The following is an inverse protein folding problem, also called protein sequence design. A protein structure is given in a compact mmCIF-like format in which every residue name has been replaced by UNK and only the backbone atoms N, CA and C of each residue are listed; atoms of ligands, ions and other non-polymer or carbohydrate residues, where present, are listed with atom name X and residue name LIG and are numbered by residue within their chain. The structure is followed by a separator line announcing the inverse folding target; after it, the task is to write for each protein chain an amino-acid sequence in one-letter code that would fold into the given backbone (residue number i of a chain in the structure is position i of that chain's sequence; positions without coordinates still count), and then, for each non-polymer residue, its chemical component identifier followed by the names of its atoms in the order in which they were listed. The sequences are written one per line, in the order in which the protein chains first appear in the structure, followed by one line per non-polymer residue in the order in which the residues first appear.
data_IF_875298520940
#
_entry.id   IF_875298520940
#
_cell.length_a   1.000
_cell.length_b   1.000
_cell.length_c   1.000
_cell.angle_alpha   90.00
_cell.angle_beta   90.00
_cell.angle_gamma   90.00
#
_symmetry.space_group_name_H-M   'P 1'
#
loop_
_entity.id
_entity.type
_entity.pdbx_description
1 polymer ?
#
# COMPACT_ATOMS: atom_id res chain seq x y z
N UNK A 1 73.14 -16.99 -16.67
CA UNK A 1 72.60 -17.95 -16.24
C UNK A 1 71.99 -19.38 -17.10
N UNK A 2 71.03 -19.09 -17.36
CA UNK A 2 70.10 -20.54 -18.20
C UNK A 2 71.05 -20.30 -19.57
N UNK A 3 71.20 -19.21 -20.07
CA UNK A 3 71.45 -18.93 -21.41
C UNK A 3 73.01 -20.14 -21.78
N UNK A 4 73.88 -20.40 -20.27
CA UNK A 4 75.05 -20.65 -20.19
C UNK A 4 75.17 -22.34 -20.35
N UNK A 5 74.12 -22.59 -19.11
CA UNK A 5 73.46 -23.92 -19.11
C UNK A 5 72.55 -24.78 -20.31
N UNK A 6 71.76 -23.88 -21.12
CA UNK A 6 71.69 -24.28 -22.86
C UNK A 6 72.65 -24.76 -23.60
N UNK A 7 73.72 -23.58 -23.58
CA UNK A 7 74.69 -23.45 -24.31
C UNK A 7 75.86 -24.85 -23.90
N UNK A 8 75.98 -25.06 -22.93
CA UNK A 8 76.97 -26.09 -22.52
C UNK A 8 76.04 -27.29 -22.69
N UNK A 9 74.63 -28.09 -22.08
CA UNK A 9 73.84 -28.90 -22.61
C UNK A 9 73.75 -29.02 -24.41
N UNK A 10 73.61 -28.21 -24.80
CA UNK A 10 73.69 -28.03 -26.56
C UNK A 10 75.23 -28.89 -26.96
N UNK A 11 76.28 -28.16 -26.83
CA UNK A 11 77.84 -28.70 -26.66
C UNK A 11 77.84 -29.91 -26.38
N UNK A 12 77.10 -30.66 -25.23
CA UNK A 12 77.51 -31.78 -25.29
C UNK A 12 76.53 -32.75 -26.37
N UNK A 13 75.47 -32.61 -26.27
CA UNK A 13 74.62 -33.18 -27.06
C UNK A 13 75.51 -33.38 -28.78
N UNK A 14 75.74 -31.99 -29.15
CA UNK A 14 76.09 -32.30 -30.68
C UNK A 14 77.96 -33.02 -30.41
N UNK A 15 78.46 -32.65 -29.60
CA UNK A 15 79.64 -34.03 -29.25
C UNK A 15 79.55 -35.34 -29.18
N UNK A 16 78.47 -35.80 -28.97
CA UNK A 16 78.08 -37.12 -28.50
C UNK A 16 77.48 -37.79 -30.13
N UNK A 17 77.15 -36.43 -30.58
CA UNK A 17 76.94 -37.08 -32.18
C UNK A 17 77.55 -37.53 -32.88
N UNK A 18 78.93 -36.49 -33.13
CA UNK A 18 80.23 -36.91 -33.58
C UNK A 18 81.06 -37.86 -33.20
N UNK A 19 80.79 -38.77 -31.94
CA UNK A 19 81.49 -39.88 -31.42
C UNK A 19 81.64 -41.06 -32.08
N UNK A 20 80.78 -41.49 -33.32
CA UNK A 20 80.71 -42.25 -34.05
C UNK A 20 81.40 -42.11 -35.23
N UNK A 21 81.90 -41.11 -35.66
CA UNK A 21 82.32 -40.41 -37.00
C UNK A 21 83.81 -40.61 -36.91
N UNK A 22 84.50 -39.85 -35.44
CA UNK A 22 85.36 -40.01 -34.98
C UNK A 22 86.08 -41.30 -34.97
N UNK A 23 85.76 -42.08 -33.90
CA UNK A 23 86.05 -43.29 -33.86
C UNK A 23 85.93 -44.88 -34.46
N UNK A 24 84.94 -44.35 -35.47
CA UNK A 24 85.10 -45.30 -36.58
C UNK A 24 84.97 -46.90 -35.96
N UNK A 25 85.07 -47.78 -37.13
CA UNK A 25 85.09 -49.40 -36.53
C UNK A 25 85.33 -50.11 -35.24
N UNK A 26 86.19 -49.29 -34.43
CA UNK A 26 86.69 -49.86 -33.44
C UNK A 26 84.92 -49.02 -32.26
N UNK A 27 84.20 -48.80 -32.48
CA UNK A 27 83.06 -48.31 -31.88
C UNK A 27 82.79 -49.71 -30.95
N UNK A 28 83.45 -49.86 -29.85
CA UNK A 28 82.89 -50.89 -28.87
C UNK A 28 82.02 -50.59 -27.75
N UNK A 29 81.11 -51.49 -27.32
CA UNK A 29 79.74 -51.52 -26.18
C UNK A 29 80.33 -50.80 -25.32
N UNK A 30 81.82 -50.02 -24.65
CA UNK A 30 81.78 -48.61 -23.92
C UNK A 30 81.68 -47.57 -24.27
N UNK A 31 82.07 -47.42 -25.70
CA UNK A 31 81.60 -45.84 -26.37
C UNK A 31 80.22 -45.71 -26.65
N UNK A 32 79.46 -46.64 -26.85
CA UNK A 32 77.73 -46.66 -27.06
C UNK A 32 77.35 -46.41 -25.34
N UNK A 33 77.48 -46.61 -24.26
CA UNK A 33 77.51 -46.60 -22.50
C UNK A 33 77.37 -45.16 -22.63
N UNK A 34 78.94 -44.45 -23.02
CA UNK A 34 79.27 -43.17 -22.85
C UNK A 34 78.16 -42.45 -23.41
N UNK A 35 78.03 -42.31 -24.76
CA UNK A 35 77.18 -41.57 -25.41
C UNK A 35 75.65 -41.74 -24.66
N UNK A 36 75.46 -42.56 -24.83
CA UNK A 36 73.96 -42.85 -23.86
C UNK A 36 74.05 -41.68 -22.44
N UNK A 37 75.01 -41.91 -21.72
CA UNK A 37 74.78 -41.06 -20.47
C UNK A 37 75.25 -39.96 -20.70
N UNK A 38 75.96 -39.39 -21.66
CA UNK A 38 76.07 -37.88 -22.30
C UNK A 38 74.93 -36.99 -22.60
N UNK A 39 74.29 -38.29 -23.31
CA UNK A 39 72.49 -37.56 -24.31
C UNK A 39 71.75 -37.29 -23.01
N UNK A 40 71.88 -38.31 -21.98
CA UNK A 40 70.78 -37.94 -21.53
C UNK A 40 71.14 -37.31 -20.21
N UNK A 41 72.22 -36.79 -19.81
CA UNK A 41 72.82 -35.77 -18.73
C UNK A 41 72.63 -34.64 -19.32
N UNK A 42 73.15 -34.06 -21.07
CA UNK A 42 72.49 -33.00 -22.05
C UNK A 42 71.10 -32.76 -22.03
N UNK A 43 70.08 -33.75 -22.37
CA UNK A 43 68.59 -33.57 -21.94
C UNK A 43 68.48 -33.19 -20.85
N UNK A 44 68.81 -33.70 -19.81
CA UNK A 44 68.41 -33.56 -18.70
C UNK A 44 68.48 -31.61 -18.04
N UNK A 45 69.73 -31.53 -18.16
CA UNK A 45 70.29 -29.83 -18.26
C UNK A 45 69.48 -29.30 -19.39
N UNK A 46 69.14 -29.40 -20.08
CA UNK A 46 68.34 -28.95 -21.13
C UNK A 46 66.88 -28.25 -21.00
N UNK A 47 66.40 -29.83 -20.22
CA UNK A 47 65.05 -29.81 -19.77
C UNK A 47 65.06 -28.87 -18.02
N UNK A 48 65.63 -28.82 -17.61
CA UNK A 48 66.29 -28.04 -16.57
C UNK A 48 66.32 -26.23 -16.74
N UNK A 49 67.25 -26.19 -17.83
CA UNK A 49 66.85 -24.34 -18.14
C UNK A 49 65.74 -24.22 -19.19
N UNK A 50 65.09 -25.21 -19.87
CA UNK A 50 63.72 -24.62 -20.23
C UNK A 50 63.00 -24.26 -19.10
N UNK A 51 62.46 -25.04 -17.67
CA UNK A 51 61.65 -25.09 -17.01
C UNK A 51 62.17 -23.90 -16.13
N UNK A 52 63.14 -23.09 -16.20
CA UNK A 52 63.85 -21.73 -15.14
C UNK A 52 63.39 -20.96 -16.64
N UNK A 53 63.04 -21.33 -17.29
CA UNK A 53 62.48 -19.59 -18.61
C UNK A 53 61.50 -19.81 -18.40
N UNK A 54 60.54 -20.81 -18.33
CA UNK A 54 59.34 -21.08 -18.04
C UNK A 54 58.57 -20.13 -17.08
N UNK A 55 59.46 -20.43 -16.05
CA UNK A 55 59.18 -20.37 -14.58
C UNK A 55 59.23 -18.84 -14.41
N UNK A 56 60.32 -17.87 -14.89
CA UNK A 56 60.37 -16.88 -15.29
C UNK A 56 59.38 -15.89 -16.10
N UNK A 57 59.07 -16.77 -17.21
CA UNK A 57 58.17 -16.14 -17.94
C UNK A 57 56.74 -15.84 -17.48
N UNK A 58 56.52 -16.89 -16.38
CA UNK A 58 55.05 -17.09 -15.95
C UNK A 58 54.95 -15.82 -14.54
N UNK A 59 55.94 -16.04 -13.66
CA UNK A 59 56.95 -14.44 -13.28
C UNK A 59 56.06 -12.91 -13.30
N UNK A 60 56.86 -13.46 -14.72
CA UNK A 60 56.59 -11.79 -15.37
C UNK A 60 55.46 -11.51 -15.66
N UNK A 61 54.52 -12.30 -15.91
CA UNK A 61 53.45 -12.48 -16.85
C UNK A 61 51.98 -12.38 -15.42
N UNK A 62 52.47 -12.74 -13.93
CA UNK A 62 51.69 -12.54 -12.84
C UNK A 62 51.76 -11.36 -12.32
N UNK A 63 53.05 -10.30 -12.37
CA UNK A 63 53.54 -9.41 -11.95
C UNK A 63 53.08 -7.95 -12.93
N UNK A 64 52.46 -8.46 -14.11
CA UNK A 64 51.95 -7.29 -15.05
C UNK A 64 49.88 -7.74 -14.91
N UNK A 65 49.91 -8.80 -14.91
CA UNK A 65 48.26 -9.04 -14.56
C UNK A 65 47.82 -8.16 -13.37
N UNK A 66 48.73 -8.33 -12.01
CA UNK A 66 48.29 -7.86 -10.32
C UNK A 66 47.66 -6.52 -10.54
N UNK A 67 49.08 -5.43 -11.23
CA UNK A 67 48.87 -4.10 -11.31
C UNK A 67 47.26 -3.80 -12.26
N UNK A 68 47.59 -4.39 -13.23
CA UNK A 68 46.26 -4.01 -14.27
C UNK A 68 44.73 -4.57 -13.38
N UNK A 69 44.84 -5.53 -12.81
CA UNK A 69 43.58 -5.64 -12.22
C UNK A 69 43.00 -4.91 -11.15
N UNK A 70 44.06 -4.32 -10.36
CA UNK A 70 44.04 -4.07 -9.18
C UNK A 70 43.53 -2.14 -9.70
N UNK A 71 44.09 -1.37 -10.82
CA UNK A 71 43.17 -0.39 -11.56
C UNK A 71 42.11 -0.16 -11.81
N UNK A 72 42.26 -1.65 -13.05
CA UNK A 72 40.55 -1.58 -13.12
C UNK A 72 39.60 -1.85 -12.11
N UNK A 73 39.47 -2.59 -10.82
CA UNK A 73 38.92 -3.04 -10.15
C UNK A 73 38.42 -1.99 -9.49
N UNK A 74 39.47 -0.81 -9.06
CA UNK A 74 39.42 0.75 -8.58
C UNK A 74 38.72 1.71 -9.27
N UNK A 75 38.62 1.38 -10.51
CA UNK A 75 38.03 2.43 -11.25
C UNK A 75 36.29 1.75 -11.20
N UNK A 76 36.26 0.74 -11.55
CA UNK A 76 35.00 -0.07 -11.05
C UNK A 76 33.99 0.24 -10.24
N UNK A 77 35.11 0.39 -8.84
CA UNK A 77 34.61 0.02 -7.69
C UNK A 77 34.23 1.98 -7.37
N UNK A 78 35.05 3.24 -7.78
CA UNK A 78 34.63 4.55 -7.99
C UNK A 78 33.26 4.54 -8.70
N UNK A 79 33.36 4.29 -9.84
CA UNK A 79 32.10 4.37 -10.93
C UNK A 79 31.10 3.33 -10.24
N UNK A 80 30.91 2.34 -9.58
CA UNK A 80 30.11 1.50 -9.03
C UNK A 80 29.77 2.57 -7.65
N UNK A 81 30.50 3.10 -6.86
CA UNK A 81 29.92 4.23 -6.35
C UNK A 81 29.51 5.35 -6.68
N UNK A 82 29.73 5.93 -7.38
CA UNK A 82 29.34 6.71 -8.13
C UNK A 82 27.62 7.07 -8.22
N UNK A 83 27.53 5.96 -8.86
CA UNK A 83 26.47 5.21 -9.25
C UNK A 83 25.56 4.99 -8.34
N UNK A 84 25.38 4.05 -7.72
CA UNK A 84 24.87 4.18 -5.80
C UNK A 84 24.70 5.50 -5.12
N UNK A 85 25.54 6.34 -5.39
CA UNK A 85 25.36 7.33 -4.81
C UNK A 85 24.17 8.19 -5.64
N UNK A 86 24.85 8.91 -6.70
CA UNK A 86 22.81 9.12 -7.76
C UNK A 86 21.87 8.74 -7.51
N UNK A 87 22.29 6.84 -7.54
CA UNK A 87 20.96 6.15 -7.23
C UNK A 87 20.47 6.31 -6.02
N UNK A 88 21.26 6.52 -4.76
CA UNK A 88 20.46 7.25 -3.41
C UNK A 88 20.17 8.07 -3.63
N UNK A 89 20.65 9.48 -3.49
CA UNK A 89 20.08 10.70 -4.34
C UNK A 89 18.65 10.85 -5.11
N UNK A 90 18.64 9.86 -6.13
CA UNK A 90 17.23 10.10 -6.75
C UNK A 90 16.42 9.02 -5.93
N UNK A 91 16.64 8.44 -5.78
CA UNK A 91 15.35 7.42 -4.91
C UNK A 91 15.40 8.19 -3.38
N UNK A 92 16.43 9.30 -2.77
CA UNK A 92 15.59 10.26 -2.18
C UNK A 92 14.94 11.31 -2.51
N UNK A 93 15.01 12.08 -3.83
CA UNK A 93 14.60 13.20 -4.24
C UNK A 93 12.65 12.43 -4.77
N UNK A 94 12.71 11.20 -5.28
CA UNK A 94 11.55 10.86 -5.52
C UNK A 94 10.51 10.55 -4.17
N UNK A 95 11.67 9.59 -2.77
CA UNK A 95 10.86 9.91 -1.66
C UNK A 95 10.38 11.06 -1.32
N UNK A 96 10.53 12.11 -1.34
CA UNK A 96 10.71 13.28 -0.66
C UNK A 96 9.74 14.13 -1.74
N UNK A 97 9.83 13.81 -2.81
CA UNK A 97 8.23 14.03 -3.79
C UNK A 97 7.32 13.27 -3.82
N UNK A 98 7.38 11.72 -3.58
CA UNK A 98 6.16 11.06 -2.78
C UNK A 98 5.33 11.80 -1.50
N UNK A 99 6.23 12.15 -0.40
CA UNK A 99 6.02 12.48 0.86
C UNK A 99 4.90 14.00 0.93
N UNK A 100 5.87 14.78 -0.18
CA UNK A 100 4.98 16.49 -0.30
C UNK A 100 4.17 15.71 -0.92
N UNK A 101 3.74 14.78 -1.81
CA UNK A 101 2.67 14.77 -3.09
C UNK A 101 1.21 13.98 -2.15
N UNK A 102 1.93 12.94 -0.64
CA UNK A 102 1.13 12.39 -0.01
C UNK A 102 0.29 13.86 1.00
N UNK A 103 1.44 14.92 1.63
CA UNK A 103 0.97 15.28 2.69
C UNK A 103 -0.09 16.88 2.21
N UNK A 104 0.04 16.74 0.64
CA UNK A 104 -0.81 17.68 -0.51
C UNK A 104 -1.60 17.12 -0.27
N UNK A 105 -1.86 15.95 -0.61
CA UNK A 105 -3.80 14.88 -0.46
C UNK A 105 -3.82 15.03 0.98
N UNK A 106 -3.27 15.11 1.62
CA UNK A 106 -3.75 14.46 3.17
C UNK A 106 -4.64 16.25 3.64
N UNK A 107 -3.63 17.50 3.19
CA UNK A 107 -4.41 18.54 3.67
C UNK A 107 -5.58 19.10 2.66
N UNK A 108 -5.58 18.32 1.31
CA UNK A 108 -6.89 18.82 0.61
C UNK A 108 -8.22 17.82 1.27
N UNK A 109 -7.99 16.50 1.80
CA UNK A 109 -8.97 15.78 2.23
C UNK A 109 -9.43 16.77 3.72
N UNK A 110 -8.36 16.90 4.30
CA UNK A 110 -8.76 17.87 5.91
C UNK A 110 -9.56 19.19 5.43
N UNK A 111 -9.46 19.56 4.53
CA UNK A 111 -10.35 21.14 4.03
C UNK A 111 -11.48 20.29 3.11
N UNK A 112 -11.70 19.33 2.74
CA UNK A 112 -12.87 19.44 2.42
C UNK A 112 -13.55 18.61 3.58
N UNK A 113 -13.11 17.99 4.56
CA UNK A 113 -13.55 17.65 5.98
C UNK A 113 -14.71 18.98 6.46
N UNK A 114 -13.33 19.70 6.83
CA UNK A 114 -13.82 21.02 7.28
C UNK A 114 -15.03 21.99 6.89
N UNK A 115 -14.76 21.75 5.19
CA UNK A 115 -16.20 22.56 4.72
C UNK A 115 -17.44 22.03 5.03
N UNK A 116 -17.50 20.26 5.19
CA UNK A 116 -18.65 19.67 5.70
C UNK A 116 -19.49 20.93 6.87
N UNK A 117 -18.84 20.83 7.94
CA UNK A 117 -19.24 21.82 9.14
C UNK A 117 -19.31 22.81 9.06
N UNK A 118 -19.16 23.80 7.66
CA UNK A 118 -19.34 25.44 7.44
C UNK A 118 -20.73 25.63 6.76
N UNK A 119 -20.04 24.78 5.58
CA UNK A 119 -21.54 24.80 4.54
C UNK A 119 -21.76 23.36 4.37
N UNK A 120 -23.01 23.00 4.86
CA UNK A 120 -23.54 21.51 4.03
C UNK A 120 -24.33 21.63 3.07
N UNK A 121 -23.56 20.90 2.03
CA UNK A 121 -24.45 21.23 0.98
C UNK A 121 -24.32 19.52 0.35
N UNK A 122 -25.27 18.72 -1.03
CA UNK A 122 -24.74 17.45 -1.48
C UNK A 122 -23.66 17.67 -1.73
N UNK A 123 -22.74 18.82 -2.36
CA UNK A 123 -21.89 18.46 -2.68
C UNK A 123 -20.37 18.27 -1.90
N UNK A 124 -20.88 19.19 -0.95
CA UNK A 124 -19.80 18.85 0.20
C UNK A 124 -19.34 17.93 0.50
N UNK A 125 -21.18 17.38 0.94
CA UNK A 125 -21.06 15.77 1.80
C UNK A 125 -20.91 14.70 1.39
N UNK A 126 -20.76 14.47 0.27
CA UNK A 126 -20.72 13.81 -1.33
C UNK A 126 -19.26 13.71 -1.27
N UNK A 127 -18.57 15.11 -1.53
CA UNK A 127 -17.21 15.07 -1.92
C UNK A 127 -16.43 14.34 -0.45
N UNK A 128 -16.52 15.04 0.56
CA UNK A 128 -16.12 14.09 1.02
C UNK A 128 -16.50 12.87 2.29
N UNK A 129 -17.36 12.10 1.82
CA UNK A 129 -17.80 10.77 1.77
C UNK A 129 -16.67 10.02 1.01
N UNK A 130 -17.14 10.08 -0.76
CA UNK A 130 -15.53 10.10 -2.07
C UNK A 130 -14.20 10.03 -1.19
N UNK A 131 -13.96 10.97 -0.38
CA UNK A 131 -12.41 11.36 -0.25
C UNK A 131 -12.31 10.15 0.85
N UNK A 132 -13.06 9.80 1.97
CA UNK A 132 -12.85 8.81 2.81
C UNK A 132 -12.97 7.52 2.46
N UNK A 133 -13.94 7.44 1.07
CA UNK A 133 -13.91 6.07 0.37
C UNK A 133 -12.18 5.74 -0.41
N UNK A 134 -12.25 6.83 -0.94
CA UNK A 134 -10.49 6.88 -1.79
C UNK A 134 -9.71 5.90 -0.86
N UNK A 135 -9.34 5.97 0.45
CA UNK A 135 -8.51 5.36 1.35
C UNK A 135 -9.17 4.35 1.89
N UNK A 136 -10.27 3.88 1.93
CA UNK A 136 -11.06 2.98 2.04
C UNK A 136 -11.17 3.20 3.93
N UNK A 137 -11.50 4.32 4.43
CA UNK A 137 -11.71 4.54 5.75
C UNK A 137 -13.07 4.43 6.10
N UNK A 138 -13.71 4.03 4.75
CA UNK A 138 -15.75 3.45 5.49
C UNK A 138 -15.68 2.26 5.03
N UNK A 139 -15.80 1.44 6.09
CA UNK A 139 -16.49 -0.24 5.80
C UNK A 139 -17.43 -0.89 5.21
N UNK A 140 -18.38 0.23 4.78
CA UNK A 140 -19.56 -0.02 3.99
C UNK A 140 -19.48 1.19 2.85
N UNK A 141 -18.87 1.90 3.12
CA UNK A 141 -18.53 3.12 1.71
C UNK A 141 -19.85 4.28 3.26
N UNK A 142 -20.28 4.35 3.87
CA UNK A 142 -20.94 4.79 4.70
C UNK A 142 -20.56 4.91 6.15
N UNK A 143 -21.16 5.66 7.06
CA UNK A 143 -20.73 6.35 8.07
C UNK A 143 -22.34 6.95 8.83
N UNK A 144 -21.91 6.40 10.26
CA UNK A 144 -23.60 6.35 11.06
C UNK A 144 -22.67 7.73 12.39
N UNK A 145 -23.42 8.62 12.54
CA UNK A 145 -22.89 9.74 13.08
C UNK A 145 -23.99 10.68 14.44
N UNK A 146 -23.64 10.79 15.66
CA UNK A 146 -24.75 11.20 16.22
C UNK A 146 -25.08 12.87 15.51
N UNK A 147 -26.34 13.02 15.70
CA UNK A 147 -26.98 14.03 15.14
C UNK A 147 -26.71 15.32 16.60
N UNK A 148 -26.50 14.73 17.64
CA UNK A 148 -26.26 15.78 18.83
C UNK A 148 -25.45 15.83 19.85
N UNK A 149 -24.82 16.00 20.42
CA UNK A 149 -24.02 16.49 21.87
C UNK A 149 -24.18 15.05 22.66
N UNK A 150 -25.48 15.09 22.80
CA UNK A 150 -25.80 13.78 23.93
C UNK A 150 -26.11 12.37 23.42
N UNK A 151 -26.04 11.30 24.56
CA UNK A 151 -25.48 10.24 23.98
C UNK A 151 -27.11 9.32 23.57
N UNK A 152 -28.15 10.53 23.76
CA UNK A 152 -29.14 9.63 23.13
C UNK A 152 -29.51 10.82 21.72
N UNK A 153 -28.87 11.16 21.45
CA UNK A 153 -29.14 11.74 20.38
C UNK A 153 -29.31 10.72 18.98
N UNK A 154 -30.20 11.10 17.86
CA UNK A 154 -30.40 10.63 16.47
C UNK A 154 -28.99 10.40 16.13
N UNK A 155 -29.40 9.02 15.54
CA UNK A 155 -27.63 8.02 14.83
C UNK A 155 -28.47 8.22 13.54
N UNK A 156 -27.53 9.13 12.62
CA UNK A 156 -28.24 9.06 11.22
C UNK A 156 -26.79 8.32 10.37
N UNK A 157 -27.22 7.80 9.94
CA UNK A 157 -26.81 6.84 8.90
C UNK A 157 -26.65 7.46 7.40
N UNK A 158 -25.50 7.52 7.32
CA UNK A 158 -25.57 8.40 5.55
C UNK A 158 -24.40 8.14 4.95
N UNK A 159 -24.84 7.38 3.93
CA UNK A 159 -24.46 6.74 2.20
C UNK A 159 -24.50 7.50 0.90
N UNK A 160 -23.43 7.34 0.50
CA UNK A 160 -23.29 7.91 -1.03
C UNK A 160 -23.00 6.54 -1.97
N UNK A 161 -23.98 5.73 -2.74
CA UNK A 161 -24.12 4.79 -3.61
C UNK A 161 -24.95 4.79 -4.77
N UNK A 162 -25.04 3.98 -5.29
CA UNK A 162 -26.46 3.77 -6.38
C UNK A 162 -27.55 3.36 -5.86
N UNK A 163 -28.50 3.95 -6.48
CA UNK A 163 -29.68 3.29 -6.02
C UNK A 163 -30.12 2.39 -6.34
N UNK A 164 -30.01 0.96 -4.65
CA UNK A 164 -30.48 -0.15 -4.94
C UNK A 164 -31.65 -0.15 -5.75
N UNK A 165 -31.82 -0.55 -7.17
CA UNK A 165 -32.66 -1.26 -7.90
C UNK A 165 -33.85 -2.44 -7.07
N UNK A 166 -34.72 -1.72 -6.20
CA UNK A 166 -35.40 -2.33 -5.33
C UNK A 166 -36.09 -4.03 -6.31
N UNK A 167 -35.47 -4.52 -6.46
CA UNK A 167 -35.86 -6.01 -7.06
C UNK A 167 -36.84 -6.26 -8.52
N UNK A 168 -36.79 -4.77 -8.51
CA UNK A 168 -37.85 -4.53 -10.41
C UNK A 168 -36.74 -5.01 -11.37
N UNK A 169 -36.40 -6.31 -11.54
CA UNK A 169 -35.73 -6.79 -12.75
C UNK A 169 -35.72 -6.22 -13.91
N UNK A 170 -37.08 -4.72 -14.26
CA UNK A 170 -36.81 -4.92 -15.62
C UNK A 170 -36.55 -2.93 -16.08
N UNK A 171 -35.77 -2.73 -15.41
CA UNK A 171 -35.54 -0.83 -15.77
C UNK A 171 -34.02 -1.20 -16.03
N UNK A 172 -33.48 -0.99 -16.65
CA UNK A 172 -31.62 -0.94 -16.97
C UNK A 172 -31.54 0.62 -17.38
N UNK A 173 -32.11 1.17 -17.12
CA UNK A 173 -31.35 2.70 -17.16
C UNK A 173 -31.50 3.73 -16.20
N UNK A 174 -29.93 3.66 -15.50
CA UNK A 174 -29.54 4.88 -14.72
C UNK A 174 -29.95 5.09 -13.78
N UNK A 175 -30.01 4.11 -12.60
CA UNK A 175 -30.29 4.28 -11.36
C UNK A 175 -29.24 5.74 -10.80
N UNK A 176 -30.44 7.18 -10.82
CA UNK A 176 -29.62 7.96 -10.14
C UNK A 176 -28.88 7.79 -9.17
N UNK A 177 -28.02 8.63 -8.42
CA UNK A 177 -26.92 8.71 -7.34
C UNK A 177 -27.31 9.53 -6.74
N UNK A 178 -27.72 8.85 -5.20
CA UNK A 178 -28.56 9.64 -4.16
C UNK A 178 -27.42 9.41 -3.09
N UNK A 179 -27.78 10.68 -2.32
CA UNK A 179 -27.04 10.85 -0.93
C UNK A 179 -28.06 10.35 -0.04
N UNK A 180 -27.64 9.68 0.49
CA UNK A 180 -29.06 8.55 1.54
C UNK A 180 -28.98 9.04 3.29
N UNK A 181 -29.88 9.47 3.56
CA UNK A 181 -30.07 9.58 4.76
C UNK A 181 -30.76 8.80 5.74
N UNK A 182 -30.74 8.22 7.26
CA UNK A 182 -31.59 7.55 7.65
C UNK A 182 -31.14 7.39 9.45
N UNK A 183 -32.41 7.00 10.27
CA UNK A 183 -32.57 7.26 10.82
C UNK A 183 -33.38 6.06 11.78
N UNK A 184 -32.17 5.37 12.75
CA UNK A 184 -33.03 3.82 13.31
C UNK A 184 -34.35 4.23 14.60
N UNK A 185 -35.14 4.21 14.29
CA UNK A 185 -36.11 4.52 15.90
C UNK A 185 -36.26 3.61 16.71
N UNK A 186 -36.43 4.34 18.01
CA UNK A 186 -36.71 3.56 19.29
C UNK A 186 -37.72 1.87 18.88
N UNK A 187 -38.64 1.98 17.98
CA UNK A 187 -39.40 0.92 17.99
C UNK A 187 -38.79 -0.15 16.53
N UNK A 188 -37.83 0.13 16.28
CA UNK A 188 -37.16 -0.36 14.92
C UNK A 188 -37.93 0.28 13.84
N UNK A 189 -38.61 1.41 13.83
CA UNK A 189 -38.82 2.04 12.60
C UNK A 189 -37.68 2.68 11.85
N UNK A 190 -37.55 1.96 10.46
CA UNK A 190 -36.43 2.72 10.09
C UNK A 190 -36.96 3.88 8.82
N UNK A 191 -36.49 4.96 9.50
CA UNK A 191 -36.97 6.60 8.49
C UNK A 191 -35.73 6.98 7.66
N UNK A 192 -36.44 7.12 6.31
CA UNK A 192 -35.18 7.18 5.48
C UNK A 192 -35.39 8.16 4.43
N UNK A 193 -34.70 9.18 3.90
CA UNK A 193 -34.68 10.55 2.94
C UNK A 193 -33.55 10.18 2.10
N UNK A 194 -33.74 10.24 0.59
CA UNK A 194 -32.72 10.44 -0.26
C UNK A 194 -32.62 12.02 -0.47
N UNK A 195 -31.62 12.68 -0.51
CA UNK A 195 -30.88 13.56 -0.98
C UNK A 195 -30.65 14.06 -2.45
N UNK A 196 -31.21 14.64 -3.08
CA UNK A 196 -30.30 14.84 -4.45
C UNK A 196 -29.98 16.14 -4.81
N UNK A 197 -28.97 16.13 -5.57
CA UNK A 197 -28.40 17.29 -5.77
C UNK A 197 -28.50 18.77 -6.25
N UNK A 198 -30.16 18.83 -6.45
CA UNK A 198 -30.74 19.88 -6.31
C UNK A 198 -31.13 20.33 -5.16
N UNK A 199 -31.33 19.52 -4.45
CA UNK A 199 -32.38 20.20 -2.90
C UNK A 199 -31.20 20.47 -1.73
N UNK A 200 -31.88 21.72 -1.24
CA UNK A 200 -30.89 22.37 0.24
C UNK A 200 -30.87 21.40 0.98
N UNK A 201 -29.83 21.33 1.55
CA UNK A 201 -29.65 20.46 3.10
C UNK A 201 -30.62 20.43 4.01
N UNK A 202 -31.13 21.86 4.10
CA UNK A 202 -32.24 22.33 5.14
C UNK A 202 -33.42 21.43 4.93
N UNK A 203 -34.10 21.47 3.61
CA UNK A 203 -35.08 20.67 3.02
C UNK A 203 -35.17 19.50 3.53
N UNK A 204 -34.18 18.63 3.09
CA UNK A 204 -33.64 17.27 3.18
C UNK A 204 -34.27 17.22 4.82
N UNK A 205 -33.28 17.66 5.85
CA UNK A 205 -33.23 17.87 7.23
C UNK A 205 -35.15 17.85 7.75
N UNK A 206 -35.68 18.95 7.12
CA UNK A 206 -37.19 18.81 7.87
C UNK A 206 -37.74 17.85 7.01
N UNK A 207 -37.56 17.48 5.82
CA UNK A 207 -38.45 15.80 5.66
C UNK A 207 -38.04 15.05 6.60
N UNK A 208 -36.51 14.62 6.95
CA UNK A 208 -36.35 13.85 7.41
C UNK A 208 -36.87 13.66 9.15
N UNK A 209 -36.79 15.11 9.41
CA UNK A 209 -37.26 15.17 10.73
C UNK A 209 -39.37 14.84 10.85
N UNK A 210 -39.68 15.67 9.71
CA UNK A 210 -41.27 14.95 9.32
C UNK A 210 -41.70 13.68 9.84
N UNK A 211 -40.96 12.85 8.68
CA UNK A 211 -40.82 11.43 8.58
C UNK A 211 -40.68 10.94 10.01
N UNK A 212 -39.45 11.28 11.05
CA UNK A 212 -39.80 10.71 11.93
C UNK A 212 -40.76 11.50 13.01
N UNK A 213 -41.47 12.68 13.18
CA UNK A 213 -42.54 12.87 13.81
C UNK A 213 -43.71 11.82 13.26
N UNK A 214 -43.98 11.78 12.04
CA UNK A 214 -45.02 10.80 11.35
C UNK A 214 -44.75 9.15 12.06
N UNK A 215 -43.52 9.13 12.49
CA UNK A 215 -43.53 7.52 12.27
C UNK A 215 -43.38 7.54 14.13
N UNK A 216 -43.40 8.61 14.87
CA UNK A 216 -43.90 8.49 16.27
C UNK A 216 -42.89 8.84 16.99
N UNK A 217 -41.56 9.12 16.37
CA UNK A 217 -39.99 9.81 16.79
C UNK A 217 -40.07 10.65 17.49
N UNK A 218 -41.03 11.30 17.59
CA UNK A 218 -41.28 13.44 18.35
C UNK A 218 -39.70 13.05 19.08
N UNK A 219 -39.49 12.52 20.03
CA UNK A 219 -38.52 12.84 21.06
C UNK A 219 -37.32 12.43 20.28
N UNK A 220 -37.10 11.82 19.42
CA UNK A 220 -36.05 12.03 18.34
C UNK A 220 -35.24 13.02 17.56
N UNK A 221 -37.03 13.32 16.94
CA UNK A 221 -36.78 14.89 15.77
C UNK A 221 -36.24 16.27 17.05
N UNK A 222 -37.08 15.76 17.87
CA UNK A 222 -36.37 17.06 19.38
C UNK A 222 -35.09 17.30 19.39
N UNK A 223 -34.16 16.11 19.69
CA UNK A 223 -33.03 15.80 20.07
C UNK A 223 -32.45 15.92 19.14
N UNK A 224 -32.27 15.85 17.46
CA UNK A 224 -31.49 16.29 16.40
C UNK A 224 -31.24 17.62 16.13
N UNK A 225 -30.27 17.85 16.03
CA UNK A 225 -29.47 19.20 15.83
C UNK A 225 -28.14 19.14 14.31
N UNK A 226 -28.71 19.62 13.41
CA UNK A 226 -28.26 19.89 12.34
C UNK A 226 -26.67 20.27 12.51
N UNK A 227 -26.62 21.34 12.95
CA UNK A 227 -25.57 21.75 13.28
C UNK A 227 -24.44 20.69 13.90
N UNK A 228 -24.73 19.61 15.15
CA UNK A 228 -24.28 18.79 15.46
C UNK A 228 -23.83 17.34 14.45
N UNK A 229 -24.92 17.00 13.81
CA UNK A 229 -24.37 16.34 12.68
C UNK A 229 -23.66 16.50 11.77
N UNK A 230 -23.03 17.68 11.29
CA UNK A 230 -22.38 17.99 9.79
C UNK A 230 -20.99 17.91 10.83
N UNK A 231 -21.60 18.73 12.04
CA UNK A 231 -19.60 18.98 12.85
C UNK A 231 -19.16 17.33 13.20
N UNK A 232 -20.43 16.91 13.52
CA UNK A 232 -19.57 15.09 14.05
C UNK A 232 -19.41 14.73 12.68
N UNK A 233 -20.18 14.86 11.50
CA UNK A 233 -19.79 13.86 9.91
C UNK A 233 -17.94 14.65 10.14
N UNK A 234 -17.58 15.67 9.96
CA UNK A 234 -16.57 16.28 9.71
C UNK A 234 -15.71 15.62 10.47
N UNK A 235 -15.78 15.45 11.98
CA UNK A 235 -14.96 14.35 12.62
C UNK A 235 -14.69 13.29 12.48
N UNK A 236 -15.53 12.55 12.30
CA UNK A 236 -16.35 11.36 11.74
C UNK A 236 -15.05 11.16 10.84
N UNK A 237 -15.32 11.55 9.56
CA UNK A 237 -14.12 11.34 8.00
C UNK A 237 -13.10 11.69 8.49
N UNK A 238 -12.66 12.61 9.05
CA UNK A 238 -11.43 13.19 9.43
C UNK A 238 -10.66 12.06 10.70
N UNK A 239 -10.97 11.90 11.59
CA UNK A 239 -10.86 10.76 12.31
C UNK A 239 -10.58 9.18 11.66
N UNK A 240 -11.83 8.96 11.06
CA UNK A 240 -11.81 7.48 10.28
C UNK A 240 -10.19 7.46 9.03
N UNK A 241 -10.41 8.59 8.27
CA UNK A 241 -9.44 8.73 7.80
C UNK A 241 -7.70 8.56 7.98
N UNK A 242 -7.63 9.66 9.28
CA UNK A 242 -6.48 9.59 9.85
C UNK A 242 -5.79 8.09 9.95
N UNK A 243 -6.59 7.50 11.07
CA UNK A 243 -6.75 5.86 11.24
C UNK A 243 -6.25 5.16 9.91
N UNK A 244 -6.52 5.75 8.71
CA UNK A 244 -6.47 4.95 7.74
C UNK A 244 -4.92 4.97 7.28
N UNK A 245 -5.19 6.21 7.27
CA UNK A 245 -3.27 7.08 6.90
C UNK A 245 -2.38 6.81 7.69
N UNK A 246 -2.50 7.11 8.75
CA UNK A 246 -1.52 7.45 9.91
C UNK A 246 -0.28 6.41 9.78
N UNK A 247 0.98 6.02 9.30
CA UNK A 247 1.61 4.99 9.06
C UNK A 247 2.41 5.09 11.02
N UNK A 248 1.97 6.03 11.88
CA UNK A 248 2.92 6.50 12.97
C UNK A 248 2.62 4.93 13.50
N UNK A 249 1.99 3.52 13.17
CA UNK A 249 1.92 2.74 15.02
C UNK A 249 1.00 3.06 15.47
N UNK A 250 -0.10 3.52 15.34
CA UNK A 250 -1.61 2.95 16.28
C UNK A 250 -1.62 1.41 15.85
N UNK A 251 -1.35 0.74 14.90
CA UNK A 251 -1.34 -0.64 14.82
C UNK A 251 -3.01 -1.25 14.58
N UNK A 252 -3.53 -0.05 14.20
CA UNK A 252 -5.15 -0.23 14.05
C UNK A 252 -5.38 0.19 12.25
N UNK A 253 -5.74 -1.17 11.79
CA UNK A 253 -6.17 -0.69 10.17
C UNK A 253 -7.82 -0.95 10.14
N UNK A 254 -8.50 -1.19 11.13
CA UNK A 254 -10.22 -1.14 10.74
C UNK A 254 -11.16 0.36 9.79
N UNK A 255 -11.80 -0.47 9.12
CA UNK A 255 -12.66 0.91 8.12
C UNK A 255 -13.78 0.84 9.16
N UNK A 256 -14.41 2.11 9.18
CA UNK A 256 -15.04 2.88 10.08
C UNK A 256 -16.80 2.09 10.00
N UNK A 257 -17.60 2.10 10.45
CA UNK A 257 -19.16 1.83 10.98
C UNK A 257 -19.78 3.06 11.22
N UNK A 258 -19.30 3.45 12.77
CA UNK A 258 -19.71 4.46 13.65
C UNK A 258 -18.96 5.06 14.11
N UNK A 259 -19.23 6.65 14.23
CA UNK A 259 -18.52 7.46 15.32
C UNK A 259 -19.21 7.68 16.97
N UNK A 260 -18.94 7.18 17.80
CA UNK A 260 -19.15 7.48 18.76
C UNK A 260 -18.70 8.97 19.32
N UNK A 261 -18.03 9.03 19.53
CA UNK A 261 -17.52 10.09 20.19
C UNK A 261 -15.98 10.57 20.04
N UNK A 262 -15.88 11.89 20.00
CA UNK A 262 -14.29 11.97 19.72
C UNK A 262 -12.93 10.72 20.69
N UNK A 263 -12.29 10.23 19.96
CA UNK A 263 -11.51 9.09 19.70
C UNK A 263 -12.30 7.76 20.10
N UNK A 264 -13.56 7.31 19.30
CA UNK A 264 -13.87 6.29 19.61
C UNK A 264 -14.92 5.95 18.49
N UNK A 265 -14.71 4.68 17.70
CA UNK A 265 -15.10 4.22 16.42
C UNK A 265 -15.47 2.61 16.61
N UNK A 266 -16.61 2.44 16.11
CA UNK A 266 -17.44 1.09 15.51
C UNK A 266 -16.49 0.94 14.34
N UNK A 267 -16.20 -0.53 13.70
CA UNK A 267 -15.10 -0.57 12.76
C UNK A 267 -15.27 -2.05 12.71
N UNK A 268 -14.96 -2.14 11.23
CA UNK A 268 -14.69 -3.41 10.97
C UNK A 268 -14.31 -5.02 11.78
N UNK A 269 -13.16 -4.22 12.69
CA UNK A 269 -12.40 -5.50 13.42
C UNK A 269 -13.27 -4.91 14.81
N UNK A 270 -13.85 -4.35 15.47
CA UNK A 270 -14.53 -4.02 16.18
C UNK A 270 -14.34 -2.77 17.19
N UNK A 271 -14.49 -2.71 18.26
CA UNK A 271 -14.69 -1.12 19.24
C UNK A 271 -13.12 -0.90 19.48
N UNK A 272 -12.59 0.41 18.56
CA UNK A 272 -11.57 0.92 18.98
C UNK A 272 -11.24 2.41 19.77
N UNK A 273 -10.70 2.98 20.33
CA UNK A 273 -9.86 3.72 20.84
C UNK A 273 -8.86 4.37 20.59
N UNK A 274 -8.55 5.97 20.50
CA UNK A 274 -7.74 6.44 20.19
C UNK A 274 -6.22 6.28 20.96
N UNK A 275 -6.65 6.55 22.63
CA UNK A 275 -6.16 5.92 23.84
C UNK A 275 -5.97 4.65 24.01
N UNK A 276 -6.75 3.86 23.68
CA UNK A 276 -6.46 2.44 23.96
C UNK A 276 -6.66 1.48 23.20
N UNK A 277 -6.64 1.80 22.22
CA UNK A 277 -6.55 0.69 21.05
C UNK A 277 -7.48 -0.04 20.95
N UNK A 278 -7.70 -0.88 20.13
CA UNK A 278 -8.57 -1.88 19.86
C UNK A 278 -9.15 -2.36 21.42
N UNK A 279 -10.37 -1.79 21.40
CA UNK A 279 -10.83 -1.91 23.04
C UNK A 279 -12.01 -3.83 22.93
N UNK A 280 -12.47 -3.53 21.74
CA UNK A 280 -13.18 -4.90 22.37
C UNK A 280 -12.55 -5.40 20.33
N UNK A 281 -12.40 -6.77 20.15
CA UNK A 281 -12.25 -7.38 19.26
C UNK A 281 -13.65 -8.06 18.46
N UNK A 282 -13.85 -7.94 17.14
CA UNK A 282 -15.31 -8.59 16.47
C UNK A 282 -15.05 -9.93 16.97
N UNK A 283 -14.19 -10.84 16.67
CA UNK A 283 -13.59 -12.38 17.17
C UNK A 283 -14.01 -12.16 18.43
N UNK A 284 -13.92 -11.85 19.27
CA UNK A 284 -14.35 -12.00 20.91
C UNK A 284 -15.33 -11.57 20.86
N UNK A 285 -16.87 -11.28 20.42
CA UNK A 285 -18.02 -11.38 20.44
C UNK A 285 -18.55 -12.22 19.78
N UNK A 286 -19.18 -13.09 21.48
CA UNK A 286 -19.52 -14.64 20.93
C UNK A 286 -21.38 -14.63 20.98
N UNK A 287 -21.63 -15.03 19.35
CA UNK A 287 -22.90 -15.03 18.84
C UNK A 287 -23.26 -16.56 19.21
N UNK A 288 -24.16 -16.91 20.04
CA UNK A 288 -25.03 -18.59 20.46
C UNK A 288 -25.12 -18.98 18.82
N UNK A 289 -23.72 -20.12 18.22
CA UNK A 289 -24.01 -21.42 17.18
C UNK A 289 -25.12 -20.54 16.22
N UNK A 290 -24.33 -21.67 14.90
CA UNK A 290 -24.72 -20.62 13.57
C UNK A 290 -26.09 -20.83 13.05
N UNK A 291 -26.51 -19.21 12.65
CA UNK A 291 -27.95 -19.43 12.15
C UNK A 291 -27.88 -20.20 11.17
N UNK A 292 -28.34 -21.05 10.89
CA UNK A 292 -28.48 -22.00 9.81
C UNK A 292 -29.86 -21.99 8.92
N UNK A 293 -30.45 -20.87 9.43
CA UNK A 293 -31.66 -20.42 8.71
C UNK A 293 -32.10 -19.13 8.74
N UNK A 294 -32.52 -18.28 7.27
CA UNK A 294 -33.03 -17.40 7.51
C UNK A 294 -34.06 -16.93 8.48
N UNK A 295 -34.64 -17.55 9.16
CA UNK A 295 -35.74 -17.07 10.14
C UNK A 295 -34.90 -17.15 11.44
N UNK A 296 -33.81 -17.48 11.60
CA UNK A 296 -32.95 -17.83 13.11
C UNK A 296 -32.11 -16.78 13.00
N UNK A 297 -31.59 -16.40 11.30
CA UNK A 297 -30.87 -14.94 11.07
C UNK A 297 -31.78 -13.51 11.64
N UNK A 298 -33.42 -13.88 11.14
CA UNK A 298 -34.03 -12.24 11.69
C UNK A 298 -34.51 -12.38 13.22
N UNK A 299 -34.02 -13.37 13.51
CA UNK A 299 -34.99 -13.52 14.87
C UNK A 299 -33.37 -13.30 16.34
N UNK A 300 -32.34 -13.33 15.87
CA UNK A 300 -30.78 -13.10 16.07
C UNK A 300 -30.66 -11.84 17.14
N UNK A 301 -30.45 -12.03 18.29
CA UNK A 301 -30.23 -11.19 19.57
C UNK A 301 -28.67 -10.81 19.96
N UNK A 302 -28.72 -9.63 20.31
CA UNK A 302 -27.42 -8.64 20.23
C UNK A 302 -26.93 -9.67 22.08
N UNK A 303 -26.00 -10.07 21.69
CA UNK A 303 -25.78 -11.39 23.04
C UNK A 303 -25.27 -10.37 24.06
N UNK A 304 -25.66 -11.13 25.29
CA UNK A 304 -25.77 -10.50 26.70
C UNK A 304 -24.51 -10.53 26.89
N UNK A 305 -22.97 -10.89 26.36
CA UNK A 305 -21.68 -10.96 26.93
C UNK A 305 -21.05 -9.50 27.17
N UNK A 306 -20.89 -9.25 28.47
CA UNK A 306 -20.31 -8.28 28.79
C UNK A 306 -18.55 -8.21 28.75
N UNK A 307 -18.21 -6.75 28.46
CA UNK A 307 -17.14 -6.42 28.30
C UNK A 307 -16.66 -5.27 29.32
N UNK A 308 -15.40 -5.53 30.14
CA UNK A 308 -14.54 -4.54 30.90
C UNK A 308 -14.25 -3.33 30.39
N UNK A 309 -15.14 -1.97 31.43
CA UNK A 309 -14.80 -0.99 30.77
C UNK A 309 -13.41 -0.82 30.94
N UNK A 310 -12.51 -0.09 30.32
CA UNK A 310 -11.32 1.04 30.28
C UNK A 310 -11.20 1.65 31.43
N UNK A 311 -10.28 2.36 32.36
CA UNK A 311 -10.13 3.21 33.29
C UNK A 311 -10.52 4.43 32.47
N UNK A 312 -11.16 5.04 33.19
CA UNK A 312 -11.47 6.53 33.34
C UNK A 312 -12.44 6.48 32.20
N UNK A 313 -13.49 5.17 31.61
CA UNK A 313 -14.51 5.80 30.67
C UNK A 313 -15.96 5.67 31.62
N UNK A 314 -16.42 6.66 31.21
CA UNK A 314 -17.47 7.09 32.02
C UNK A 314 -18.79 5.58 31.40
N UNK A 315 -19.24 5.14 32.71
CA UNK A 315 -20.23 4.23 32.47
C UNK A 315 -21.67 3.66 31.13
N UNK A 316 -21.74 5.06 30.98
CA UNK A 316 -23.04 4.95 30.43
C UNK A 316 -22.86 5.01 28.72
N UNK A 317 -21.35 5.63 28.77
CA UNK A 317 -20.95 5.48 27.34
C UNK A 317 -20.72 4.20 27.21
N UNK A 318 -19.83 3.70 27.95
CA UNK A 318 -19.53 2.34 27.60
C UNK A 318 -20.80 1.44 27.31
N UNK A 319 -21.63 1.18 27.89
CA UNK A 319 -22.83 0.43 27.76
C UNK A 319 -23.34 0.51 26.23
N UNK A 320 -23.32 2.14 25.86
CA UNK A 320 -23.83 2.52 25.00
C UNK A 320 -22.72 2.20 23.36
N UNK A 321 -21.66 2.30 24.00
CA UNK A 321 -20.27 1.81 22.61
C UNK A 321 -20.39 0.23 22.70
N UNK A 322 -20.46 -0.57 23.73
CA UNK A 322 -20.53 -2.33 23.82
C UNK A 322 -21.87 -2.50 23.15
N UNK A 323 -22.99 -2.13 22.94
CA UNK A 323 -24.10 -2.47 22.40
C UNK A 323 -24.17 -2.00 21.14
N UNK A 324 -23.57 -0.75 20.89
CA UNK A 324 -23.43 -0.32 19.15
C UNK A 324 -22.50 -1.16 18.57
N UNK A 325 -21.70 -1.53 18.94
CA UNK A 325 -20.56 -2.26 18.60
C UNK A 325 -21.22 -3.42 18.21
N UNK A 326 -21.60 -4.79 19.22
CA UNK A 326 -22.25 -5.78 19.31
C UNK A 326 -23.50 -5.40 17.90
N UNK A 327 -24.33 -4.68 17.72
CA UNK A 327 -25.36 -4.28 16.57
C UNK A 327 -24.72 -4.42 15.53
N UNK A 328 -23.65 -3.94 15.24
CA UNK A 328 -22.56 -3.41 14.12
C UNK A 328 -22.05 -5.08 13.07
N UNK A 329 -21.63 -5.73 14.38
CA UNK A 329 -20.97 -7.15 14.21
C UNK A 329 -22.23 -7.99 13.59
N UNK A 330 -23.35 -8.12 14.27
CA UNK A 330 -24.79 -8.74 14.54
C UNK A 330 -25.21 -8.96 12.62
N UNK A 331 -25.11 -7.21 12.02
CA UNK A 331 -25.91 -6.84 11.02
C UNK A 331 -25.14 -7.30 10.01
N UNK A 332 -23.54 -7.12 10.01
CA UNK A 332 -22.52 -7.35 9.03
C UNK A 332 -22.84 -9.49 8.71
N UNK A 333 -22.52 -9.93 10.26
CA UNK A 333 -23.15 -11.53 10.17
C UNK A 333 -24.12 -11.69 9.87
N UNK A 334 -25.56 -11.15 9.61
CA UNK A 334 -26.92 -11.46 9.23
C UNK A 334 -26.74 -10.71 7.38
N UNK A 335 -26.29 -10.04 7.21
CA UNK A 335 -25.90 -9.27 5.76
C UNK A 335 -25.20 -10.82 4.70
N UNK A 336 -23.97 -10.94 5.25
CA UNK A 336 -23.28 -11.42 5.13
C UNK A 336 -23.51 -13.42 5.12
N UNK A 337 -24.62 -13.77 6.18
CA UNK A 337 -24.94 -15.38 5.99
C UNK A 337 -26.33 -15.65 5.25
N UNK A 338 -27.07 -13.96 4.92
CA UNK A 338 -28.15 -14.07 3.69
C UNK A 338 -27.78 -13.94 2.45
N UNK A 339 -26.72 -13.55 2.33
CA UNK A 339 -26.43 -14.10 0.87
C UNK A 339 -26.58 -13.04 0.23
N UNK A 340 -27.21 -11.55 1.05
CA UNK A 340 -27.87 -10.63 0.11
C UNK A 340 -26.10 -9.87 -0.03
N UNK A 341 -26.31 -9.59 -1.37
CA UNK A 341 -25.02 -8.96 -2.07
C UNK A 341 -24.52 -8.10 -0.92
N UNK A 342 -22.93 -7.49 -1.11
CA UNK A 342 -22.71 -6.15 -0.90
C UNK A 342 -23.59 -5.21 -0.70
N UNK A 343 -23.74 -4.10 -0.04
CA UNK A 343 -24.30 -2.91 0.04
C UNK A 343 -23.33 -2.47 -1.59
N UNK A 344 -24.22 -1.96 -2.69
CA UNK A 344 -23.73 -1.41 -3.82
C UNK A 344 -22.49 -0.73 -3.87
N UNK A 345 -21.20 -0.90 -4.17
CA UNK A 345 -19.85 -0.13 -4.36
C UNK A 345 -20.10 1.34 -4.13
N UNK A 346 -19.96 2.03 -2.88
CA UNK A 346 -20.34 3.41 -2.78
C UNK A 346 -19.31 4.03 -3.73
N UNK A 347 -19.68 5.25 -4.19
CA UNK A 347 -18.87 5.80 -4.78
C UNK A 347 -17.50 6.38 -4.11
N UNK A 348 -16.71 6.41 -4.71
CA UNK A 348 -15.33 7.05 -4.69
C UNK A 348 -14.91 8.53 -5.92
N UNK A 349 -14.17 8.53 -5.81
CA UNK A 349 -13.56 10.18 -6.90
C UNK A 349 -13.53 9.37 -7.92
N UNK A 350 -13.35 8.01 -8.03
CA UNK A 350 -13.29 8.03 -9.57
C UNK A 350 -14.24 6.73 -10.09
N UNK A 351 -15.63 6.72 -9.29
CA UNK A 351 -16.72 5.58 -9.43
C UNK A 351 -17.69 6.86 -9.60
N UNK A 352 -17.46 8.25 -9.21
CA UNK A 352 -18.58 9.08 -8.95
C UNK A 352 -19.23 9.73 -9.61
N UNK A 353 -20.42 9.66 -10.20
CA UNK A 353 -21.09 10.04 -11.72
C UNK A 353 -20.64 11.56 -11.24
N UNK A 354 -20.48 12.36 -10.01
CA UNK A 354 -19.83 13.73 -10.22
C UNK A 354 -19.09 14.26 -11.10
N UNK A 355 -18.41 13.23 -12.04
CA UNK A 355 -16.77 13.25 -12.53
C UNK A 355 -17.69 14.23 -13.88
N UNK A 356 -18.84 13.63 -14.20
CA UNK A 356 -19.38 14.34 -15.57
C UNK A 356 -19.81 16.22 -15.16
N UNK A 357 -19.98 16.45 -13.81
CA UNK A 357 -20.54 17.85 -13.53
C UNK A 357 -19.23 18.67 -13.48
N UNK A 358 -18.01 18.54 -13.34
CA UNK A 358 -16.84 19.10 -13.16
C UNK A 358 -16.73 19.36 -14.79
N UNK A 359 -16.88 20.46 -15.47
CA UNK A 359 -16.55 20.87 -16.48
C UNK A 359 -15.02 20.60 -17.15
N UNK A 360 -14.55 20.30 -18.27
CA UNK A 360 -13.55 19.92 -18.58
C UNK A 360 -12.51 21.01 -18.79
N UNK A 361 -12.85 22.35 -18.76
CA UNK A 361 -12.75 23.53 -18.82
C UNK A 361 -10.42 23.86 -19.03
N UNK A 362 -10.31 23.29 -18.05
CA UNK A 362 -8.77 23.61 -17.83
C UNK A 362 -7.85 22.02 -18.30
N UNK A 363 -8.20 21.17 -18.22
CA UNK A 363 -7.26 20.09 -18.71
C UNK A 363 -6.82 19.51 -19.82
N UNK A 364 -6.89 20.19 -20.79
CA UNK A 364 -6.55 20.17 -22.65
C UNK A 364 -5.44 21.64 -22.57
N UNK A 365 -5.32 22.27 -21.96
CA UNK A 365 -4.44 23.23 -22.42
C UNK A 365 -3.14 23.22 -21.83
N UNK A 366 -2.48 22.58 -21.70
CA UNK A 366 -1.14 22.25 -20.73
C UNK A 366 -0.24 21.00 -21.76
N UNK A 367 -0.60 20.44 -22.76
CA UNK A 367 0.41 19.84 -24.03
C UNK A 367 0.38 20.01 -25.42
N UNK A 368 0.33 21.72 -25.54
CA UNK A 368 0.30 22.37 -26.82
C UNK A 368 1.59 23.04 -26.83
N UNK A 369 3.42 22.45 -26.22
CA UNK A 369 4.22 22.94 -26.63
C UNK A 369 4.45 22.83 -27.67
N UNK A 370 4.79 23.80 -28.67
CA UNK A 370 4.85 23.90 -30.31
C UNK A 370 6.61 23.34 -30.27
N UNK A 371 6.45 22.70 -31.17
CA UNK A 371 7.69 21.44 -31.86
C UNK A 371 8.39 22.66 -32.52
N UNK A 372 9.29 23.94 -32.30
CA UNK A 372 10.22 24.66 -33.19
C UNK A 372 11.15 23.73 -33.39
N UNK A 373 11.10 23.35 -34.63
CA UNK A 373 12.03 23.16 -35.99
C UNK A 373 13.37 23.57 -35.99
N UNK A 374 14.55 23.68 -35.86
CA UNK A 374 15.25 24.77 -36.42
C UNK A 374 15.37 24.31 -37.72
N UNK A 375 15.33 25.97 -38.38
CA UNK A 375 15.40 26.06 -39.77
C UNK A 375 17.14 26.27 -39.59
N UNK A 376 17.44 24.94 -40.94
CA UNK A 376 18.66 24.81 -41.80
C UNK A 376 19.45 26.22 -42.03
N UNK A 377 19.73 26.58 -41.68
CA UNK A 377 20.77 28.24 -42.41
C UNK A 377 21.88 27.29 -43.39
N UNK A 378 21.09 27.60 -44.89
CA UNK A 378 22.02 27.40 -45.92
C UNK A 378 23.62 28.31 -45.87
N UNK A 379 24.08 27.81 -46.63
CA UNK A 379 25.46 27.90 -46.90
C UNK A 379 26.04 27.92 -48.24
#
# INVERSE_FOLDING_TARGET
MAITITAVGLLLAVAACFFPAIFGAAYGNFHSLLATVLINIGTTLMLAAALIVVDKWLVHVEQAAEHRATEIVDDRTRELRSQTEDLATRVAALQEALDGRLAEKDADRADRFANVAREASFDTVTSALEAANDVGALATGSVEVPSGTDLDAPRVFMCWAPRAESDDRRSSDQSEPLLFLSVDGADRTHVAVEWPDDKAAIEVLEELLDELNRSGNARLAQAFSPEALFANLARALSEATRIRTDSSGSGFTGATYEWLAEGWLVTDKGLFSTDHGLVIDQGSIKFPVPMMTPREIRAARIPAQQFASPDGVDPQFWELAVERTKHHVLSQRTTSNLGLGPIPDAYTSRTSPRRHLRHPSNQDKETDTPNMRPTETEA
#
